data_IF_154882670308
#
_entry.id   IF_154882670308
#
_cell.length_a   1.000
_cell.length_b   1.000
_cell.length_c   1.000
_cell.angle_alpha   90.00
_cell.angle_beta   90.00
_cell.angle_gamma   90.00
#
_symmetry.space_group_name_H-M   'P 1'
#
loop_
_entity.id
_entity.type
_entity.pdbx_description
1 polymer ?
#
# COMPACT_ATOMS: atom_id res chain seq x y z
N UNK A 1 0.83 -10.79 10.23
CA UNK A 1 1.78 -10.05 9.77
C UNK A 1 1.97 -10.43 8.37
N UNK A 2 1.86 -9.82 7.26
CA UNK A 2 2.14 -10.10 5.42
C UNK A 2 2.74 -8.68 5.39
N UNK A 3 3.67 -9.12 4.23
CA UNK A 3 4.35 -7.82 3.09
C UNK A 3 3.56 -7.83 2.05
N UNK A 4 3.13 -6.60 1.50
CA UNK A 4 2.45 -5.88 0.28
C UNK A 4 3.70 -5.41 -0.46
N UNK A 5 4.27 -5.56 -1.73
CA UNK A 5 4.69 -4.33 -2.07
C UNK A 5 4.23 -3.67 -2.94
N UNK A 6 4.09 -2.53 -3.37
CA UNK A 6 3.40 -2.03 -4.10
C UNK A 6 4.06 -0.41 -4.86
N UNK A 7 3.77 -0.36 -6.06
CA UNK A 7 4.27 0.65 -7.14
C UNK A 7 3.33 2.08 -6.63
N UNK A 8 3.75 3.08 -6.09
CA UNK A 8 2.86 4.30 -6.23
C UNK A 8 2.63 4.87 -7.52
N UNK A 9 1.40 4.60 -7.69
CA UNK A 9 0.70 5.13 -9.11
C UNK A 9 0.09 6.81 -9.45
N UNK A 10 -0.05 7.39 -7.80
CA UNK A 10 -0.45 8.66 -8.15
C UNK A 10 0.56 10.10 -8.53
N UNK A 11 1.49 9.79 -8.72
CA UNK A 11 2.31 11.05 -9.70
C UNK A 11 3.83 10.39 -10.09
N UNK A 12 4.37 11.28 -10.98
CA UNK A 12 5.21 10.78 -11.72
C UNK A 12 6.49 9.86 -11.20
N UNK A 13 6.77 10.37 -9.26
CA UNK A 13 7.86 9.82 -9.15
C UNK A 13 7.76 8.11 -8.99
N UNK A 14 6.73 7.90 -8.72
CA UNK A 14 6.38 6.01 -8.81
C UNK A 14 7.01 5.18 -7.80
N UNK A 15 6.82 5.95 -6.61
CA UNK A 15 7.98 5.31 -5.59
C UNK A 15 7.28 3.95 -4.92
N UNK A 16 8.12 3.19 -4.77
CA UNK A 16 8.44 1.77 -4.10
C UNK A 16 7.88 1.99 -3.11
N UNK A 17 6.73 1.54 -2.54
CA UNK A 17 6.06 1.19 -1.11
C UNK A 17 5.84 -0.17 -0.57
N UNK A 18 6.08 -0.27 1.03
CA UNK A 18 6.06 -2.03 1.39
C UNK A 18 5.17 -1.59 2.72
N UNK A 19 4.13 -2.25 2.33
CA UNK A 19 2.65 -2.05 3.51
C UNK A 19 3.40 -3.18 4.06
N UNK A 20 2.80 -3.27 5.21
CA UNK A 20 2.59 -3.96 6.78
C UNK A 20 1.36 -4.65 6.49
N UNK A 21 0.68 -5.75 6.46
CA UNK A 21 -0.34 -5.68 6.52
C UNK A 21 -1.00 -6.92 7.42
N UNK A 22 -1.98 -6.86 8.13
CA UNK A 22 -2.37 -8.39 9.19
C UNK A 22 -4.14 -8.09 9.63
N UNK A 23 -4.60 -8.96 9.65
CA UNK A 23 -5.81 -9.31 9.31
C UNK A 23 -7.07 -8.48 8.62
N UNK A 24 -6.02 -8.51 7.39
CA UNK A 24 -7.66 -7.59 6.30
C UNK A 24 -6.78 -5.60 6.17
N UNK A 25 -5.99 -5.47 7.29
CA UNK A 25 -5.73 -3.74 7.63
C UNK A 25 -3.82 -3.96 7.25
N UNK A 26 -3.94 -2.39 7.23
CA UNK A 26 -2.90 -2.06 6.73
C UNK A 26 -2.15 -1.01 8.14
N UNK A 27 -0.58 -1.60 8.93
CA UNK A 27 -0.74 -1.38 9.68
C UNK A 27 0.44 -0.57 9.65
N UNK A 28 1.54 -0.27 8.64
CA UNK A 28 2.82 0.49 8.39
C UNK A 28 2.71 0.74 7.02
N UNK A 29 3.44 1.48 6.45
CA UNK A 29 3.72 1.44 5.27
C UNK A 29 4.91 2.28 5.13
N UNK A 30 6.21 1.53 4.33
CA UNK A 30 7.59 2.05 4.17
C UNK A 30 7.64 2.37 2.82
N UNK A 31 8.36 2.98 2.69
CA UNK A 31 9.17 3.67 1.38
C UNK A 31 8.31 5.01 0.70
N UNK A 32 6.90 5.20 1.44
CA UNK A 32 6.65 6.85 0.75
C UNK A 32 7.16 7.72 1.49
N UNK A 33 7.36 8.78 0.63
CA UNK A 33 7.71 10.27 1.63
C UNK A 33 6.74 10.95 1.66
N UNK A 34 6.06 10.88 1.56
CA UNK A 34 4.18 11.55 1.21
C UNK A 34 3.07 11.10 1.37
N UNK A 35 1.95 11.92 2.22
CA UNK A 35 0.36 11.47 2.39
C UNK A 35 -0.04 10.55 0.90
N UNK A 36 0.30 10.98 -0.31
CA UNK A 36 -0.35 10.52 -1.34
C UNK A 36 0.05 9.03 -1.46
N UNK A 37 0.78 8.52 -1.10
CA UNK A 37 1.43 7.71 -1.49
C UNK A 37 0.78 6.16 0.37
N UNK A 38 1.35 7.11 1.18
CA UNK A 38 0.23 6.34 1.86
C UNK A 38 -1.24 6.42 1.79
N UNK A 39 -2.04 6.99 1.42
CA UNK A 39 -3.38 7.19 0.76
C UNK A 39 -3.68 5.67 -0.33
N UNK A 40 -2.89 5.73 -1.11
CA UNK A 40 -2.60 5.08 -2.09
C UNK A 40 -2.40 3.21 -1.66
N UNK A 41 -1.29 3.24 -0.99
CA UNK A 41 -1.21 1.88 -0.40
C UNK A 41 -1.97 1.31 0.21
N UNK A 42 -3.29 2.23 1.51
CA UNK A 42 -4.19 1.49 1.88
C UNK A 42 -5.38 1.00 1.14
N UNK A 43 -5.08 1.48 -0.03
CA UNK A 43 -6.70 1.60 -1.01
C UNK A 43 -6.59 0.30 -1.89
N UNK A 44 -4.90 0.15 -2.32
CA UNK A 44 -4.62 -1.03 -3.00
C UNK A 44 -4.50 -1.88 -2.31
N UNK A 45 -4.07 -1.82 -0.90
CA UNK A 45 -4.05 -3.22 -0.43
C UNK A 45 -6.10 -3.75 -0.04
N UNK A 46 -6.56 -2.72 0.11
CA UNK A 46 -8.01 -3.13 0.19
C UNK A 46 -8.87 -3.85 -1.13
N UNK A 47 -8.21 -3.41 -2.13
CA UNK A 47 -8.32 -3.79 -3.76
C UNK A 47 -8.28 -4.99 -3.91
N UNK A 48 -6.81 -5.38 -3.59
CA UNK A 48 -5.94 -6.43 -3.58
C UNK A 48 -6.92 -7.78 -2.75
N UNK A 49 -7.23 -7.45 -1.76
CA UNK A 49 -7.77 -7.97 -0.65
C UNK A 49 -9.58 -8.39 -1.09
N UNK A 50 -10.03 -7.87 -1.65
CA UNK A 50 -11.36 -7.70 -1.99
C UNK A 50 -10.97 -8.73 -3.20
N UNK A 51 -10.01 -8.79 -4.23
CA UNK A 51 -10.40 -9.42 -5.53
C UNK A 51 -9.98 -11.19 -5.21
N UNK A 52 -9.47 -11.47 -4.20
CA UNK A 52 -8.90 -12.36 -3.82
C UNK A 52 -9.76 -13.57 -2.62
N UNK A 53 -11.20 -12.32 -2.17
CA UNK A 53 -12.27 -13.54 -1.84
C UNK A 53 -13.12 -13.76 -3.30
#
# INVERSE_FOLDING_TARGET
MEQVKLTCQVCENHCALEAEVEDGEVMDVMGNRCLKGFSYAQRAVTELMEEER
#
